data_IF_294995056064
#
_entry.id   IF_294995056064
#
_cell.length_a   1.000
_cell.length_b   1.000
_cell.length_c   1.000
_cell.angle_alpha   90.00
_cell.angle_beta   90.00
_cell.angle_gamma   90.00
#
_symmetry.space_group_name_H-M   'P 1'
#
loop_
_entity.id
_entity.type
_entity.pdbx_description
1 polymer ?
#
# COMPACT_ATOMS: atom_id res chain seq x y z
N UNK A 1 12.54 -25.66 -8.55
CA UNK A 1 11.96 -25.12 -6.98
C UNK A 1 11.12 -24.44 -6.71
N UNK A 2 9.52 -24.32 -7.21
CA UNK A 2 8.26 -23.75 -7.55
C UNK A 2 8.29 -23.72 -5.67
N UNK A 3 8.54 -23.29 -4.71
CA UNK A 3 7.73 -23.12 -3.33
C UNK A 3 6.90 -22.31 -3.12
N UNK A 4 5.65 -22.38 -3.69
CA UNK A 4 4.61 -21.50 -3.27
C UNK A 4 4.78 -20.62 -2.42
N UNK A 5 4.80 -19.39 -2.45
CA UNK A 5 4.33 -18.41 -1.49
C UNK A 5 2.46 -18.90 -1.08
N UNK A 6 2.61 -19.52 0.05
CA UNK A 6 1.57 -20.03 0.58
C UNK A 6 0.65 -18.70 1.65
N UNK A 7 -0.07 -18.32 1.40
CA UNK A 7 -0.63 -17.65 2.12
C UNK A 7 0.30 -16.44 3.01
N UNK A 8 0.41 -15.17 2.76
CA UNK A 8 1.32 -14.18 3.81
C UNK A 8 0.21 -13.12 3.75
N UNK A 9 -0.09 -13.33 5.54
CA UNK A 9 -1.28 -11.97 5.96
C UNK A 9 -0.55 -11.19 6.24
N UNK A 10 -0.88 -9.84 5.58
CA UNK A 10 -0.49 -8.38 5.73
C UNK A 10 -1.21 -8.21 7.29
N UNK A 11 -0.25 -7.69 8.47
CA UNK A 11 -0.48 -7.59 9.77
C UNK A 11 0.12 -6.44 10.00
N UNK A 12 -0.79 -5.40 9.93
CA UNK A 12 -0.52 -3.90 10.91
C UNK A 12 0.65 -3.26 9.81
N UNK A 13 0.29 -1.74 9.94
CA UNK A 13 1.22 -1.01 9.67
C UNK A 13 1.33 0.21 10.44
N UNK A 14 2.86 0.69 10.72
CA UNK A 14 3.21 1.45 11.47
C UNK A 14 3.89 2.55 11.27
N UNK A 15 3.70 3.54 11.84
CA UNK A 15 4.27 4.87 11.24
C UNK A 15 5.03 5.26 11.65
N UNK A 16 6.85 5.77 11.68
CA UNK A 16 7.51 5.92 12.34
C UNK A 16 8.03 7.46 11.95
N UNK A 17 7.29 8.68 12.49
CA UNK A 17 8.20 10.03 11.85
C UNK A 17 9.47 10.27 12.27
N UNK A 18 9.94 10.73 11.75
CA UNK A 18 11.94 10.78 11.91
C UNK A 18 11.96 12.39 11.34
N UNK A 19 12.62 12.54 12.37
CA UNK A 19 13.65 14.29 12.58
C UNK A 19 14.71 14.03 10.86
N UNK A 20 14.31 14.91 10.14
CA UNK A 20 15.48 15.17 8.95
C UNK A 20 17.16 14.23 8.75
N UNK A 21 17.17 14.39 10.28
CA UNK A 21 18.76 14.05 10.56
C UNK A 21 19.19 12.60 10.24
N UNK A 22 18.07 11.60 10.43
CA UNK A 22 17.77 10.15 10.11
C UNK A 22 17.46 9.21 8.93
N UNK A 23 16.67 9.88 8.07
CA UNK A 23 16.58 9.39 7.04
C UNK A 23 17.38 9.83 5.36
N UNK A 24 18.17 9.09 5.22
CA UNK A 24 19.09 9.86 3.87
C UNK A 24 18.37 9.68 2.72
N UNK A 25 16.81 9.41 2.65
CA UNK A 25 15.98 9.34 1.58
C UNK A 25 14.63 9.69 1.73
N UNK A 26 14.20 10.25 1.09
CA UNK A 26 13.05 11.41 0.96
C UNK A 26 11.40 10.03 1.52
N UNK A 27 11.59 8.87 0.90
CA UNK A 27 10.52 8.46 1.61
C UNK A 27 11.29 6.44 1.48
N UNK A 28 11.11 6.00 2.79
CA UNK A 28 11.70 4.54 2.95
C UNK A 28 10.58 3.32 2.92
N UNK A 29 10.59 1.93 1.90
CA UNK A 29 9.58 1.20 2.13
C UNK A 29 10.06 0.06 3.07
N UNK A 30 10.03 0.03 4.46
CA UNK A 30 10.74 -1.39 5.03
C UNK A 30 9.84 -2.11 5.73
N UNK A 31 10.49 -3.69 4.92
CA UNK A 31 9.28 -4.95 4.98
C UNK A 31 9.78 -5.82 6.30
N UNK A 32 9.05 -6.27 6.92
CA UNK A 32 9.60 -7.62 8.01
C UNK A 32 9.23 -8.81 7.56
N UNK A 33 9.49 -9.53 7.39
CA UNK A 33 9.20 -10.87 7.35
C UNK A 33 9.47 -11.92 8.80
N UNK A 34 8.08 -12.06 9.14
CA UNK A 34 7.89 -13.32 10.12
C UNK A 34 7.37 -14.91 9.23
N UNK A 35 8.53 -15.46 9.47
CA UNK A 35 8.55 -16.79 8.45
C UNK A 35 8.06 -17.46 9.69
N UNK A 36 7.62 -17.69 10.68
CA UNK A 36 7.03 -18.59 12.13
C UNK A 36 5.44 -18.54 11.73
N UNK A 37 5.45 -17.00 11.82
CA UNK A 37 4.14 -16.36 11.36
C UNK A 37 2.95 -16.52 9.72
N UNK A 38 3.95 -16.71 9.35
CA UNK A 38 3.78 -16.58 7.89
C UNK A 38 3.15 -14.84 7.75
N UNK A 39 3.58 -13.93 7.98
CA UNK A 39 3.38 -12.65 7.95
C UNK A 39 4.01 -11.57 7.39
N UNK A 40 3.93 -11.01 6.59
CA UNK A 40 4.51 -9.52 6.27
C UNK A 40 4.16 -8.25 6.43
N UNK A 41 4.83 -7.43 7.85
CA UNK A 41 4.61 -6.11 8.47
C UNK A 41 5.44 -5.43 7.72
N UNK A 42 4.83 -3.69 6.87
CA UNK A 42 5.48 -3.01 6.70
C UNK A 42 5.56 -1.46 7.23
N UNK A 43 6.36 -0.54 6.76
CA UNK A 43 6.54 0.87 7.85
C UNK A 43 7.28 1.59 6.56
N UNK A 44 6.60 3.10 6.49
CA UNK A 44 6.97 3.79 6.10
C UNK A 44 7.99 4.66 6.79
N UNK A 45 9.19 5.17 6.19
CA UNK A 45 10.26 6.17 7.29
C UNK A 45 10.05 7.25 6.17
N UNK A 46 9.68 8.59 6.47
CA UNK A 46 9.60 9.79 5.97
C UNK A 46 10.06 10.85 6.77
N UNK A 47 10.64 11.80 6.32
CA UNK A 47 10.70 13.18 6.71
C UNK A 47 9.61 13.62 7.04
N UNK A 48 9.17 14.43 8.09
CA UNK A 48 7.87 14.99 8.70
C UNK A 48 8.33 16.79 7.78
N UNK A 49 9.30 16.87 6.82
CA UNK A 49 9.11 18.37 6.53
C UNK A 49 8.71 17.99 5.16
N UNK A 50 8.62 17.33 4.53
CA UNK A 50 8.47 16.72 3.05
C UNK A 50 6.89 16.23 3.12
N UNK A 51 6.35 15.65 3.88
CA UNK A 51 5.18 15.15 4.06
C UNK A 51 4.30 14.89 5.18
N UNK A 52 2.95 15.05 5.46
CA UNK A 52 2.05 15.47 6.27
C UNK A 52 1.86 14.16 6.63
N UNK A 53 1.41 13.61 7.87
CA UNK A 53 1.13 12.45 8.85
C UNK A 53 0.09 11.78 7.52
N UNK A 54 -0.83 12.43 7.31
CA UNK A 54 -2.09 12.04 6.55
C UNK A 54 -1.79 11.30 5.19
N UNK A 55 -0.81 12.18 4.38
CA UNK A 55 -0.06 12.10 3.05
C UNK A 55 0.36 10.34 3.51
N UNK A 56 1.06 10.35 4.18
CA UNK A 56 1.78 8.73 4.37
C UNK A 56 0.99 7.60 4.77
N UNK A 57 0.05 7.77 5.40
CA UNK A 57 -1.10 7.38 5.57
C UNK A 57 -2.00 6.66 4.56
N UNK A 58 -2.58 7.98 4.03
CA UNK A 58 -3.06 7.15 2.49
C UNK A 58 -2.29 6.56 1.46
N UNK A 59 -0.95 6.77 1.48
CA UNK A 59 0.20 6.37 0.80
C UNK A 59 0.41 4.66 0.75
N UNK A 60 0.01 4.18 2.49
CA UNK A 60 0.11 3.12 3.00
C UNK A 60 -0.93 2.11 2.70
N UNK A 61 -1.78 2.75 2.93
CA UNK A 61 -3.97 2.66 2.47
C UNK A 61 -3.61 2.00 1.06
N UNK A 62 -3.02 3.20 0.00
CA UNK A 62 -3.16 2.72 -1.51
C UNK A 62 -1.54 1.25 -2.01
N UNK A 63 -1.00 1.50 -1.13
CA UNK A 63 0.49 0.07 -1.21
C UNK A 63 -0.76 -1.00 -0.69
N UNK A 64 -1.37 -1.22 0.25
CA UNK A 64 -1.93 -2.27 0.60
C UNK A 64 -3.08 -2.58 -0.13
N UNK A 65 -3.85 -1.84 -0.59
CA UNK A 65 -4.92 -1.75 -1.61
C UNK A 65 -4.32 -2.79 -3.23
N UNK A 66 -2.98 -2.00 -3.59
CA UNK A 66 -2.22 -2.54 -4.90
C UNK A 66 -1.88 -3.98 -4.41
N UNK A 67 -1.08 -4.27 -3.08
CA UNK A 67 -0.61 -5.38 -2.85
C UNK A 67 -1.99 -6.61 -3.04
N UNK A 68 -2.95 -6.33 -2.20
CA UNK A 68 -4.44 -7.21 -2.19
C UNK A 68 -4.86 -7.46 -3.53
N UNK A 69 -4.85 -6.34 -4.55
CA UNK A 69 -4.59 -6.68 -5.72
C UNK A 69 -3.81 -7.68 -6.69
N UNK A 70 -2.87 -7.62 -6.57
CA UNK A 70 -1.55 -8.63 -6.84
C UNK A 70 -1.37 -9.55 -6.53
N UNK A 71 -1.60 -9.91 -5.23
CA UNK A 71 -1.60 -11.16 -4.30
C UNK A 71 -3.19 -11.91 -3.69
N UNK A 72 -4.00 -11.17 -3.72
CA UNK A 72 -4.96 -11.20 -2.82
C UNK A 72 -5.84 -12.68 -3.77
N UNK A 73 -5.96 -13.92 -2.99
CA UNK A 73 -6.46 -15.11 -3.78
C UNK A 73 -7.78 -14.84 -4.43
N UNK A 74 -8.69 -13.57 -4.30
CA UNK A 74 -9.82 -13.34 -4.44
C UNK A 74 -9.49 -12.56 -5.98
N UNK A 75 -8.41 -11.75 -6.02
CA UNK A 75 -8.26 -10.87 -7.07
C UNK A 75 -8.25 -11.88 -8.47
N UNK A 76 -8.48 -11.17 -9.89
CA UNK A 76 -8.52 -11.97 -10.64
C UNK A 76 -7.08 -11.26 -11.81
N UNK A 77 -6.33 -10.64 -10.98
CA UNK A 77 -5.33 -9.63 -11.83
C UNK A 77 -4.50 -10.73 -12.21
N UNK A 78 -3.89 -10.57 -13.81
CA UNK A 78 -3.27 -11.58 -14.42
C UNK A 78 -1.86 -10.92 -14.38
N UNK A 79 -1.05 -11.43 -13.31
CA UNK A 79 0.46 -10.82 -13.07
C UNK A 79 1.28 -11.31 -14.37
N UNK A 80 0.75 -11.93 -15.68
CA UNK A 80 2.19 -11.96 -16.24
C UNK A 80 1.72 -11.32 -17.19
N UNK A 81 0.51 -10.89 -17.92
CA UNK A 81 -0.52 -10.47 -18.98
C UNK A 81 -1.18 -8.94 -18.57
N UNK A 82 -1.48 -8.88 -17.36
CA UNK A 82 -2.58 -7.11 -17.21
C UNK A 82 -1.50 -6.03 -16.99
N UNK A 83 -1.37 -4.93 -17.83
CA UNK A 83 -0.83 -4.00 -17.66
C UNK A 83 -1.11 -3.04 -16.10
N UNK A 84 0.06 -2.58 -15.62
CA UNK A 84 0.28 -1.98 -13.93
C UNK A 84 -1.05 -1.11 -14.14
N UNK A 85 -1.17 0.07 -15.28
CA UNK A 85 -2.53 0.77 -15.12
C UNK A 85 -3.79 0.32 -14.80
N UNK A 86 -3.95 -1.15 -14.76
CA UNK A 86 -5.17 -1.10 -14.36
C UNK A 86 -5.48 -1.63 -12.81
N UNK A 87 -4.41 -1.90 -12.16
CA UNK A 87 -4.62 -1.64 -10.76
C UNK A 87 -4.96 -0.39 -10.09
N UNK A 88 -6.02 -0.36 -9.40
CA UNK A 88 -6.46 0.34 -8.67
C UNK A 88 -5.94 0.54 -7.51
N UNK A 89 -5.07 1.90 -7.65
CA UNK A 89 -4.84 3.18 -6.55
C UNK A 89 -5.93 3.81 -5.74
N UNK A 90 -6.71 3.77 -6.41
CA UNK A 90 -8.01 4.83 -5.40
C UNK A 90 -8.72 3.97 -4.08
N UNK A 91 -8.89 4.43 -3.33
CA UNK A 91 -9.05 4.04 -2.07
C UNK A 91 -10.96 4.64 -2.07
N UNK A 92 -11.90 3.52 -1.01
CA UNK A 92 -13.01 3.33 -1.63
C UNK A 92 -13.72 4.62 -0.99
N UNK A 93 -13.38 5.19 -0.34
CA UNK A 93 -13.72 7.09 0.00
C UNK A 93 -13.64 7.86 -1.07
N UNK A 94 -12.81 7.84 -1.51
CA UNK A 94 -12.65 8.83 -2.87
C UNK A 94 -13.12 8.19 -4.11
N UNK A 95 -13.54 6.97 -4.59
CA UNK A 95 -14.49 6.39 -5.08
C UNK A 95 -15.86 7.12 -5.04
N UNK A 96 -16.33 7.42 -3.94
CA UNK A 96 -17.65 8.21 -3.23
C UNK A 96 -17.57 9.40 -3.74
N UNK A 97 -16.26 10.02 -3.64
CA UNK A 97 -15.96 11.66 -3.47
C UNK A 97 -16.46 11.89 -5.64
N UNK A 98 -15.16 10.96 -6.31
CA UNK A 98 -15.91 10.67 -7.71
C UNK A 98 -17.28 10.64 -7.83
N UNK A 99 -18.23 10.05 -7.65
CA UNK A 99 -19.16 10.19 -7.97
C UNK A 99 -20.47 10.83 -7.09
N UNK A 100 -19.98 11.72 -6.04
CA UNK A 100 -20.60 12.61 -6.03
C UNK A 100 -20.66 13.48 -6.81
N UNK A 101 -18.88 14.30 -6.83
CA UNK A 101 -18.65 15.04 -8.12
C UNK A 101 -19.66 15.06 -9.47
N UNK A 102 -19.50 13.91 -9.86
CA UNK A 102 -20.40 13.55 -10.83
C UNK A 102 -21.97 13.89 -11.11
N UNK A 103 -22.33 13.78 -10.05
CA UNK A 103 -23.89 13.71 -9.45
C UNK A 103 -24.79 14.88 -9.77
N UNK A 104 -23.56 15.69 -8.75
CA UNK A 104 -24.05 17.51 -8.64
C UNK A 104 -23.53 18.73 -9.53
N UNK A 105 -23.08 18.09 -10.74
CA UNK A 105 -23.30 18.67 -12.33
C UNK A 105 -24.20 18.09 -13.37
N UNK A 106 -25.45 17.79 -12.68
CA UNK A 106 -26.32 17.54 -13.86
C UNK A 106 -27.45 17.89 -13.07
#
# INVERSE_FOLDING_TARGET
NNLFLKQIYLTNHQLFPRDNKLTPLDLTLNIIANLEKQTLSFYLDYPNKLFEQETIQTLALRYEKLLKHLFDVSSNFDLDDEPIYKLAIILPHEERLMHNININND
#
